data_IF_615315030823
#
_entry.id   IF_615315030823
#
_cell.length_a   1.000
_cell.length_b   1.000
_cell.length_c   1.000
_cell.angle_alpha   90.00
_cell.angle_beta   90.00
_cell.angle_gamma   90.00
#
_symmetry.space_group_name_H-M   'P 1'
#
loop_
_entity.id
_entity.type
_entity.pdbx_description
1 polymer ?
#
# COMPACT_ATOMS: atom_id res chain seq x y z
N UNK A 1 -4.26 11.09 1.22
CA UNK A 1 -3.21 10.67 0.46
C UNK A 1 -3.19 10.26 -0.82
N UNK A 2 -2.10 10.01 -2.05
CA UNK A 2 -2.12 9.76 -3.02
C UNK A 2 -1.34 8.35 -3.52
N UNK A 3 -1.47 7.88 -4.39
CA UNK A 3 -0.50 6.71 -4.92
C UNK A 3 0.72 6.43 -4.87
N UNK A 4 1.33 8.00 -4.58
CA UNK A 4 3.23 7.82 -4.86
C UNK A 4 3.47 8.44 -3.60
N UNK A 5 2.45 8.17 -2.35
CA UNK A 5 2.66 8.12 -0.71
C UNK A 5 3.51 6.74 -0.95
N UNK A 6 4.87 6.98 -0.04
CA UNK A 6 5.46 5.87 0.63
C UNK A 6 4.55 5.42 1.57
N UNK A 7 5.26 3.29 0.96
CA UNK A 7 4.53 2.81 2.06
C UNK A 7 4.99 3.47 3.64
N UNK A 8 6.19 3.82 4.01
CA UNK A 8 6.24 3.93 5.74
C UNK A 8 5.67 5.80 5.91
N UNK A 9 5.51 6.38 4.89
CA UNK A 9 4.41 7.80 5.15
C UNK A 9 2.99 7.11 5.67
N UNK A 10 2.42 5.87 4.49
CA UNK A 10 1.27 5.31 4.93
C UNK A 10 1.01 4.48 6.22
N UNK A 11 2.54 4.18 6.55
CA UNK A 11 2.45 3.04 8.27
C UNK A 11 2.21 3.76 9.06
N UNK A 12 2.94 5.43 8.90
CA UNK A 12 3.04 6.77 9.90
C UNK A 12 1.56 7.15 10.07
N UNK A 13 0.67 7.55 9.00
CA UNK A 13 -0.25 7.84 9.14
C UNK A 13 -1.30 7.11 9.24
N UNK A 14 -1.27 6.14 8.57
CA UNK A 14 -2.39 5.07 8.79
C UNK A 14 -1.83 3.54 9.23
N UNK A 15 -1.31 3.12 10.62
CA UNK A 15 -1.23 1.87 10.54
C UNK A 15 -1.70 0.74 10.15
N UNK A 16 -3.12 0.64 10.47
CA UNK A 16 -3.64 -0.40 9.44
C UNK A 16 -3.61 -0.73 8.74
N UNK A 17 -3.01 -0.10 7.40
CA UNK A 17 -2.43 -0.32 6.41
C UNK A 17 -2.22 -1.39 5.69
N UNK A 18 -0.85 -1.62 6.77
CA UNK A 18 -0.36 -2.75 6.68
C UNK A 18 -1.18 -4.38 6.32
N UNK A 19 -2.16 -4.03 7.17
CA UNK A 19 -3.41 -5.58 7.68
C UNK A 19 -4.21 -5.38 6.39
N UNK A 20 -4.38 -4.26 6.03
CA UNK A 20 -5.51 -4.02 4.52
C UNK A 20 -4.52 -4.47 3.33
N UNK A 21 -3.36 -4.09 3.13
CA UNK A 21 -2.47 -4.22 2.51
C UNK A 21 -2.31 -5.54 2.03
N UNK A 22 -1.54 -6.40 2.85
CA UNK A 22 -1.69 -7.74 3.70
C UNK A 22 -2.68 -8.70 2.92
N UNK A 23 -4.17 -7.99 3.42
CA UNK A 23 -5.32 -8.93 3.14
C UNK A 23 -5.50 -8.86 1.43
N UNK A 24 -4.95 -7.95 0.72
CA UNK A 24 -5.43 -7.74 -0.75
C UNK A 24 -4.21 -8.55 -1.10
N UNK A 25 -3.27 -8.92 -0.21
CA UNK A 25 -2.36 -9.70 -0.86
C UNK A 25 -1.21 -8.79 -1.31
N UNK A 26 -0.92 -7.72 -0.94
CA UNK A 26 0.04 -6.71 -1.45
C UNK A 26 0.89 -7.20 0.10
N UNK A 27 1.88 -7.82 -0.33
CA UNK A 27 2.93 -8.34 0.82
C UNK A 27 4.11 -6.95 0.95
N UNK A 28 3.65 -6.19 1.67
CA UNK A 28 4.61 -5.13 2.27
C UNK A 28 5.94 -5.47 2.97
N UNK A 29 6.78 -6.97 3.39
CA UNK A 29 7.56 -7.57 4.24
C UNK A 29 7.49 -8.95 3.52
N UNK A 30 9.11 -9.03 2.69
CA UNK A 30 9.52 -9.86 2.07
C UNK A 30 10.83 -9.95 2.95
N UNK A 31 10.95 -10.89 3.77
CA UNK A 31 12.37 -11.80 4.32
C UNK A 31 12.96 -10.61 5.49
N UNK A 32 12.37 -10.08 6.12
CA UNK A 32 12.45 -9.26 7.33
C UNK A 32 12.75 -7.94 6.56
N UNK A 33 13.25 -7.36 5.56
CA UNK A 33 12.81 -5.59 5.10
C UNK A 33 11.78 -4.80 4.19
N UNK A 34 11.08 -4.29 4.88
CA UNK A 34 9.78 -3.58 4.29
C UNK A 34 10.63 -3.13 2.80
N UNK A 35 9.46 -3.14 2.13
CA UNK A 35 9.67 -2.78 0.81
C UNK A 35 9.59 -1.51 0.40
N UNK A 36 10.87 -0.54 0.57
CA UNK A 36 10.52 0.78 0.66
C UNK A 36 10.38 1.28 -0.83
N UNK A 37 9.15 1.95 -1.22
CA UNK A 37 8.49 2.48 -2.22
C UNK A 37 7.06 3.06 -2.37
N UNK A 38 6.23 3.11 -3.00
CA UNK A 38 5.34 4.04 -2.83
C UNK A 38 4.52 3.11 -3.01
N UNK A 39 2.84 3.16 -2.77
CA UNK A 39 1.97 2.23 -2.70
C UNK A 39 1.33 1.61 -4.20
N UNK A 40 2.20 2.71 -5.20
CA UNK A 40 1.64 2.25 -6.50
C UNK A 40 2.67 1.13 -6.52
N UNK A 41 3.88 1.41 -6.82
CA UNK A 41 5.17 0.38 -6.99
C UNK A 41 4.94 -1.09 -6.23
N UNK A 42 4.24 -0.85 -5.18
CA UNK A 42 4.18 -2.22 -4.09
C UNK A 42 3.08 -2.90 -4.84
N UNK A 43 2.17 -2.33 -5.40
CA UNK A 43 0.68 -3.01 -5.89
C UNK A 43 0.92 -3.23 -7.14
N UNK A 44 1.52 -3.10 -7.84
CA UNK A 44 2.43 -2.99 -9.89
C UNK A 44 3.09 -4.30 -9.56
N UNK A 45 4.07 -4.36 -8.85
CA UNK A 45 4.98 -5.69 -8.32
C UNK A 45 4.07 -6.97 -8.13
N UNK A 46 2.76 -6.97 -7.91
CA UNK A 46 2.12 -8.18 -7.61
C UNK A 46 0.77 -8.20 -8.59
N UNK A 47 1.19 -7.55 -9.49
CA UNK A 47 0.07 -7.29 -10.81
C UNK A 47 -0.90 -6.51 -11.06
N UNK A 48 -1.62 -5.67 -9.54
CA UNK A 48 -2.36 -4.62 -9.81
C UNK A 48 -2.37 -3.71 -10.72
N UNK A 49 -3.45 -3.08 -11.52
CA UNK A 49 -3.36 -2.08 -12.16
C UNK A 49 -3.52 -0.79 -11.23
N UNK A 50 -3.67 -0.07 -12.49
CA UNK A 50 -3.57 1.44 -11.56
C UNK A 50 -5.06 1.68 -11.21
N UNK A 51 -6.22 1.00 -11.81
CA UNK A 51 -7.59 0.55 -11.11
C UNK A 51 -7.74 0.77 -9.81
N UNK A 52 -6.83 -0.53 -9.82
CA UNK A 52 -6.52 -1.43 -8.49
C UNK A 52 -5.81 -0.15 -7.06
N UNK A 53 -4.80 0.52 -8.06
CA UNK A 53 -4.46 1.43 -6.60
C UNK A 53 -5.07 2.03 -6.21
N UNK A 54 -6.03 2.84 -7.65
CA UNK A 54 -6.60 4.05 -6.96
C UNK A 54 -7.85 3.31 -6.09
N UNK A 55 -8.36 2.44 -6.65
CA UNK A 55 -9.42 1.72 -5.44
C UNK A 55 -8.57 1.96 -3.74
N UNK A 56 -7.28 1.34 -3.83
CA UNK A 56 -6.89 1.68 -2.53
C UNK A 56 -6.45 2.43 -2.04
N UNK A 57 -6.26 3.90 -2.64
CA UNK A 57 -5.89 4.73 -2.28
C UNK A 57 -7.04 5.46 -1.42
N UNK A 58 -8.22 5.15 -2.27
CA UNK A 58 -9.48 5.40 -2.03
C UNK A 58 -10.08 4.88 -0.67
N UNK A 59 -9.96 3.15 -0.41
CA UNK A 59 -10.40 2.49 0.99
C UNK A 59 -8.71 3.49 2.21
N UNK A 60 -7.83 3.54 1.57
CA UNK A 60 -7.14 3.95 2.59
C UNK A 60 -7.49 5.47 3.09
N UNK A 61 -7.69 6.02 2.05
CA UNK A 61 -8.10 7.56 2.64
C UNK A 61 -9.10 7.86 3.50
N UNK A 62 -10.31 6.83 3.38
CA UNK A 62 -11.67 6.68 4.19
C UNK A 62 -11.12 5.85 5.25
N UNK A 63 -9.93 5.41 5.97
CA UNK A 63 -9.39 4.62 7.39
C UNK A 63 -8.67 5.56 7.80
N UNK A 64 -8.32 6.85 7.11
CA UNK A 64 -7.66 7.80 8.17
C UNK A 64 -8.60 9.11 8.35
#
# INVERSE_FOLDING_TARGET
MTSDTSIEDLIQWVPDSVGYLREKGVRCIRCGEPIWGSLAEAAKQKGFGDDDVELFVRELNAMG
#
